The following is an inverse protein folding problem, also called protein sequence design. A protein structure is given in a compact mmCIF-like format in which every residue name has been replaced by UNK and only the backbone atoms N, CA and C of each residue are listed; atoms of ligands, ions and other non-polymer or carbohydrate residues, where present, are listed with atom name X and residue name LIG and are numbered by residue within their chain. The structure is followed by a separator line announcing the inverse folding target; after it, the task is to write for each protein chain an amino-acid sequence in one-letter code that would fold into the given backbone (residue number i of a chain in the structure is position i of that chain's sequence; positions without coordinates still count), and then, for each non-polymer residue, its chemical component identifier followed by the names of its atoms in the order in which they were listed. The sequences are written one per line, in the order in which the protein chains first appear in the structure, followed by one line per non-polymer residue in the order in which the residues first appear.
data_IF_363753923741
#
_entry.id   IF_363753923741
#
_cell.length_a   1.000
_cell.length_b   1.000
_cell.length_c   1.000
_cell.angle_alpha   90.00
_cell.angle_beta   90.00
_cell.angle_gamma   90.00
#
_symmetry.space_group_name_H-M   'P 1'
#
loop_
_entity.id
_entity.type
_entity.pdbx_description
1 polymer ?
#
# COMPACT_ATOMS: atom_id res chain seq x y z
N UNK A 1 -4.61 -9.55 20.46
CA UNK A 1 -5.28 -8.25 20.01
C UNK A 1 -4.50 -8.09 18.61
N UNK A 2 -3.15 -7.75 18.98
CA UNK A 2 -2.31 -6.97 18.12
C UNK A 2 -2.11 -7.78 16.36
N UNK A 3 -2.42 -8.81 16.57
CA UNK A 3 -2.51 -9.74 15.34
C UNK A 3 -3.19 -9.07 14.30
N UNK A 4 -4.60 -8.46 14.91
CA UNK A 4 -5.99 -8.28 14.16
C UNK A 4 -5.17 -6.78 13.67
N UNK A 5 -4.70 -5.95 14.73
CA UNK A 5 -4.33 -4.67 14.27
C UNK A 5 -3.38 -4.62 13.42
N UNK A 6 -2.25 -5.50 13.12
CA UNK A 6 -1.36 -5.80 12.64
C UNK A 6 -1.94 -6.05 11.18
N UNK A 7 -3.17 -7.24 10.81
CA UNK A 7 -3.97 -7.52 9.75
C UNK A 7 -4.40 -6.62 8.66
N UNK A 8 -5.13 -5.44 10.24
CA UNK A 8 -5.93 -4.13 9.61
C UNK A 8 -4.90 -3.72 8.95
N UNK A 9 -3.83 -3.28 9.97
CA UNK A 9 -3.04 -2.48 9.13
C UNK A 9 -2.49 -2.78 7.77
N UNK A 10 -1.99 -3.92 7.89
CA UNK A 10 -1.43 -4.93 6.21
C UNK A 10 -3.07 -4.50 4.85
N UNK A 11 -4.17 -4.96 5.42
CA UNK A 11 -5.08 -4.46 4.24
C UNK A 11 -4.88 -2.99 4.23
N UNK A 12 -5.44 -2.00 4.68
CA UNK A 12 -5.19 -0.85 4.36
C UNK A 12 -4.38 0.00 3.96
N UNK A 13 -3.01 -0.67 3.89
CA UNK A 13 -1.83 -0.39 3.22
C UNK A 13 -1.95 -0.90 1.79
N UNK A 14 -2.52 -2.29 1.43
CA UNK A 14 -2.80 -2.57 0.16
C UNK A 14 -3.88 -2.18 -0.45
N UNK A 15 -5.02 -1.69 0.06
CA UNK A 15 -5.74 -0.64 -0.38
C UNK A 15 -6.03 0.15 -1.04
N UNK A 16 -5.11 1.01 -0.38
CA UNK A 16 -4.59 2.11 -0.60
C UNK A 16 -3.10 2.42 -1.56
N UNK A 17 -2.74 1.36 -1.57
CA UNK A 17 -1.83 1.12 -2.42
C UNK A 17 -2.45 0.33 -4.35
N UNK A 18 -3.39 -0.02 -3.94
CA UNK A 18 -4.15 -0.63 -5.38
C UNK A 18 -5.06 0.33 -6.00
N UNK A 19 -5.67 1.24 -4.78
CA UNK A 19 -6.55 2.27 -5.14
C UNK A 19 -5.46 3.33 -6.23
N UNK A 20 -4.06 3.57 -5.45
CA UNK A 20 -3.47 5.02 -6.32
C UNK A 20 -2.94 3.84 -7.84
N UNK A 21 -2.85 2.50 -7.73
CA UNK A 21 -2.14 1.61 -9.12
C UNK A 21 -3.21 1.92 -9.88
N UNK A 22 -4.64 1.65 -9.48
CA UNK A 22 -5.50 1.34 -10.62
C UNK A 22 -6.36 2.53 -10.60
N UNK A 23 -6.57 3.23 -9.52
CA UNK A 23 -7.38 5.20 -9.96
C UNK A 23 -6.21 6.35 -9.77
N UNK A 24 -4.64 6.50 -10.29
CA UNK A 24 -4.27 7.33 -10.43
C UNK A 24 -4.65 8.96 -10.53
N UNK A 25 -5.52 9.17 -11.52
CA UNK A 25 -6.70 10.43 -11.28
C UNK A 25 -7.08 10.92 -10.36
N UNK A 26 -8.15 9.80 -9.65
CA UNK A 26 -8.26 10.31 -8.28
C UNK A 26 -7.87 11.14 -7.33
N UNK A 27 -5.86 10.97 -7.07
CA UNK A 27 -5.34 11.17 -6.05
C UNK A 27 -4.53 12.26 -6.98
N UNK A 28 -4.12 12.74 -8.09
CA UNK A 28 -3.17 13.94 -9.13
C UNK A 28 -4.16 14.87 -8.29
N UNK A 29 -5.74 14.47 -7.62
CA UNK A 29 -6.24 16.31 -7.74
C UNK A 29 -6.29 16.81 -8.53
N UNK A 30 -7.66 17.90 -9.21
CA UNK A 30 -7.83 19.13 -9.93
C UNK A 30 -6.74 20.14 -8.74
N UNK A 31 -5.42 20.52 -9.77
CA UNK A 31 -5.09 21.79 -8.68
C UNK A 31 -3.99 21.62 -7.85
N UNK A 32 -3.17 20.37 -7.66
CA UNK A 32 -1.94 20.52 -6.83
C UNK A 32 -0.92 20.39 -7.58
N UNK A 33 -0.10 20.95 -8.56
CA UNK A 33 1.05 21.06 -9.04
C UNK A 33 2.15 20.81 -7.78
N UNK A 34 2.70 19.20 -7.75
CA UNK A 34 3.60 18.88 -8.42
C UNK A 34 3.30 17.20 -7.98
N UNK A 35 2.64 16.94 -7.87
CA UNK A 35 2.19 15.26 -8.24
C UNK A 35 2.21 14.86 -9.96
N UNK A 36 2.59 15.76 -11.19
CA UNK A 36 2.31 15.55 -12.58
C UNK A 36 2.47 14.52 -13.28
N UNK A 37 2.62 13.77 -12.72
CA UNK A 37 2.77 11.83 -13.65
C UNK A 37 1.87 10.66 -12.95
N UNK A 38 0.93 10.74 -13.74
CA UNK A 38 -0.03 9.23 -13.06
C UNK A 38 1.32 8.01 -13.40
N UNK A 39 2.40 8.17 -13.50
CA UNK A 39 3.42 7.39 -13.51
C UNK A 39 3.97 7.48 -11.81
N UNK A 40 4.33 8.55 -11.54
CA UNK A 40 4.86 8.61 -10.29
C UNK A 40 3.99 8.23 -8.85
N UNK A 41 2.51 8.45 -9.32
CA UNK A 41 1.08 7.94 -8.36
C UNK A 41 1.02 6.52 -8.21
N UNK A 42 1.38 5.83 -9.45
CA UNK A 42 1.27 4.45 -9.55
C UNK A 42 2.66 3.75 -8.81
N UNK A 43 3.97 4.15 -8.98
CA UNK A 43 5.15 3.76 -7.84
C UNK A 43 4.41 4.47 -6.94
N UNK A 44 4.12 4.96 -6.19
CA UNK A 44 3.58 5.20 -5.01
C UNK A 44 2.63 4.13 -4.31
N UNK A 45 2.00 4.13 -5.45
CA UNK A 45 0.78 2.62 -5.01
C UNK A 45 1.45 1.45 -4.81
N UNK A 46 2.46 0.75 -6.28
CA UNK A 46 3.23 0.27 -5.99
C UNK A 46 3.89 -0.38 -4.56
N UNK A 47 4.59 0.86 -4.22
CA UNK A 47 5.73 1.17 -3.10
C UNK A 47 4.42 0.48 -1.56
N UNK A 48 3.47 0.82 -1.95
CA UNK A 48 2.46 0.65 -0.66
C UNK A 48 2.57 -1.03 -0.59
N UNK A 49 2.16 -1.49 -2.03
CA UNK A 49 1.55 -2.95 -1.92
C UNK A 49 3.22 -3.73 -1.69
N UNK A 50 4.43 -2.97 -1.91
CA UNK A 50 5.47 -3.59 -1.64
C UNK A 50 5.67 -3.64 -0.10
N UNK A 51 5.56 -2.86 0.46
CA UNK A 51 5.42 -2.58 1.92
C UNK A 51 4.54 -3.40 2.45
N UNK A 52 3.23 -3.62 2.39
CA UNK A 52 2.50 -4.62 3.07
C UNK A 52 3.18 -5.79 2.24
N UNK A 53 3.30 -6.62 1.33
CA UNK A 53 3.94 -8.05 0.54
C UNK A 53 4.77 -8.27 2.02
N UNK A 54 5.59 -7.37 2.01
CA UNK A 54 6.91 -7.67 2.80
C UNK A 54 6.36 -7.39 4.43
N UNK A 55 5.20 -6.97 4.91
CA UNK A 55 4.75 -7.62 6.12
C UNK A 55 4.17 -8.51 6.58
N UNK A 56 3.21 -9.33 5.41
CA UNK A 56 2.99 -10.63 5.36
C UNK A 56 3.93 -11.41 5.87
N UNK A 57 4.83 -11.37 4.61
CA UNK A 57 5.65 -12.44 4.67
C UNK A 57 6.42 -12.53 5.79
N UNK A 58 7.01 -11.35 6.44
CA UNK A 58 7.43 -11.44 7.81
C UNK A 58 6.62 -12.09 8.75
N UNK A 59 5.40 -11.72 8.68
CA UNK A 59 4.26 -12.11 9.25
C UNK A 59 4.63 -14.10 9.52
N UNK A 60 4.49 -14.54 8.04
CA UNK A 60 4.45 -15.90 7.95
C UNK A 60 5.63 -16.43 8.17
N UNK A 61 7.01 -15.80 8.15
CA UNK A 61 7.88 -16.80 8.54
C UNK A 61 8.08 -16.57 9.85
N UNK A 62 7.21 -15.66 11.28
CA UNK A 62 6.94 -15.76 12.15
C UNK A 62 6.09 -16.52 12.88
N UNK A 63 5.18 -16.63 12.50
CA UNK A 63 4.25 -18.02 12.43
C UNK A 63 4.69 -19.22 12.23
N UNK A 64 5.64 -19.17 11.58
CA UNK A 64 6.32 -20.76 10.68
C UNK A 64 7.14 -20.87 11.69
N UNK A 65 7.84 -20.39 12.61
CA UNK A 65 9.19 -20.37 13.38
C UNK A 65 8.33 -20.10 14.68
N UNK A 66 7.31 -20.53 15.22
CA UNK A 66 6.82 -21.00 16.29
C UNK A 66 5.71 -22.05 16.11
#
# INVERSE_FOLDING_TARGET
MDSVIAACGVIGTLTAGAHMVLRPATYLGKGTPPASDPRTVRAFGIFFIGLATVGVVFALIKFVSE
#
